data_IF_558049462043
#
_entry.id   IF_558049462043
#
_cell.length_a   1.000
_cell.length_b   1.000
_cell.length_c   1.000
_cell.angle_alpha   90.00
_cell.angle_beta   90.00
_cell.angle_gamma   90.00
#
_symmetry.space_group_name_H-M   'P 1'
#
loop_
_entity.id
_entity.type
_entity.pdbx_description
1 polymer ?
#
# COMPACT_ATOMS: atom_id res chain seq x y z
N UNK A 1 -3.86 0.72 -19.52
CA UNK A 1 -4.40 0.50 -17.73
C UNK A 1 -3.15 0.46 -17.32
N UNK A 2 -2.24 0.75 -16.57
CA UNK A 2 -1.13 0.97 -15.63
C UNK A 2 -1.47 -0.48 -14.70
N UNK A 3 -0.04 -1.04 -14.74
CA UNK A 3 -0.18 -2.06 -13.41
C UNK A 3 0.24 -1.62 -12.28
N UNK A 4 -0.43 -2.36 -11.36
CA UNK A 4 0.05 -2.47 -10.51
C UNK A 4 1.17 -1.96 -9.38
N UNK A 5 2.22 -2.21 -10.14
CA UNK A 5 3.84 -2.78 -9.85
C UNK A 5 4.25 -3.30 -11.30
N UNK A 6 5.92 -2.77 -11.03
CA UNK A 6 6.92 -3.58 -11.83
C UNK A 6 7.56 -3.97 -11.14
N UNK A 7 7.78 -4.08 -9.55
CA UNK A 7 8.36 -4.87 -9.00
C UNK A 7 8.41 -6.46 -8.98
N UNK A 8 9.23 -7.46 -8.69
CA UNK A 8 9.16 -8.71 -9.02
C UNK A 8 10.00 -9.07 -8.42
N UNK A 9 10.32 -10.18 -7.29
CA UNK A 9 11.16 -10.44 -6.56
C UNK A 9 12.19 -11.62 -7.07
N UNK A 10 12.95 -11.31 -6.51
CA UNK A 10 14.62 -12.30 -7.22
C UNK A 10 15.17 -13.16 -6.61
N UNK A 11 14.51 -13.16 -5.30
CA UNK A 11 14.89 -13.99 -4.29
C UNK A 11 13.77 -14.70 -3.33
N UNK A 12 13.99 -15.76 -2.68
CA UNK A 12 12.99 -16.08 -1.92
C UNK A 12 12.75 -15.23 -0.62
N UNK A 13 13.86 -14.78 -0.38
CA UNK A 13 13.49 -13.28 0.89
C UNK A 13 12.62 -12.61 0.27
N UNK A 14 13.06 -12.33 -0.88
CA UNK A 14 12.12 -10.76 -1.27
C UNK A 14 10.71 -11.31 -1.53
N UNK A 15 10.43 -12.36 -1.97
CA UNK A 15 9.17 -13.03 -1.97
C UNK A 15 8.39 -12.30 -0.43
N UNK A 16 8.96 -13.33 -0.11
CA UNK A 16 8.48 -13.01 1.50
C UNK A 16 8.43 -11.83 1.70
N UNK A 17 9.07 -10.83 1.96
CA UNK A 17 9.27 -9.42 2.45
C UNK A 17 7.98 -8.55 1.84
N UNK A 18 8.00 -8.34 0.22
CA UNK A 18 7.21 -8.46 -0.62
C UNK A 18 5.64 -8.50 -0.06
N UNK A 19 5.90 -9.97 0.35
CA UNK A 19 4.45 -10.29 0.27
C UNK A 19 3.51 -9.77 1.79
N UNK A 20 4.94 -9.09 2.41
CA UNK A 20 4.21 -8.94 3.45
C UNK A 20 4.17 -7.16 3.50
N UNK A 21 5.41 -6.36 2.56
CA UNK A 21 4.88 -4.80 2.27
C UNK A 21 3.58 -5.11 1.57
N UNK A 22 3.06 -5.77 0.86
CA UNK A 22 1.49 -5.50 0.05
C UNK A 22 0.85 -5.79 0.81
N UNK A 23 0.64 -6.35 2.22
CA UNK A 23 -0.74 -6.57 2.53
C UNK A 23 -0.29 -5.29 3.49
N UNK A 24 0.70 -4.92 4.33
CA UNK A 24 0.82 -3.53 4.82
C UNK A 24 0.44 -2.70 4.13
N UNK A 25 0.62 -2.28 2.78
CA UNK A 25 0.13 -1.09 1.89
C UNK A 25 -1.12 -1.25 1.67
N UNK A 26 -2.22 -2.66 1.83
CA UNK A 26 -3.30 -2.90 1.70
C UNK A 26 -4.01 -2.52 3.42
N UNK A 27 -3.58 -1.84 4.37
CA UNK A 27 -4.25 -1.75 5.62
C UNK A 27 -4.18 -3.02 6.62
N UNK A 28 -3.66 -3.73 6.18
CA UNK A 28 -3.24 -5.28 7.18
C UNK A 28 -2.20 -4.75 7.95
N UNK A 29 -2.07 -5.39 9.21
CA UNK A 29 -0.72 -5.64 9.91
C UNK A 29 0.03 -7.39 9.79
N UNK A 30 0.83 -7.23 8.90
CA UNK A 30 1.97 -8.34 7.96
C UNK A 30 3.04 -8.37 8.42
N UNK A 31 3.73 -9.10 9.37
CA UNK A 31 4.77 -9.49 9.99
C UNK A 31 5.66 -10.32 9.28
N UNK A 32 7.04 -10.83 9.15
CA UNK A 32 7.79 -11.60 8.03
C UNK A 32 9.52 -11.26 9.03
N UNK A 33 10.08 -12.49 9.00
CA UNK A 33 9.22 -13.66 9.34
C UNK A 33 8.46 -13.91 10.77
N UNK A 34 7.39 -14.53 10.99
CA UNK A 34 6.80 -14.79 12.13
C UNK A 34 6.40 -16.15 12.79
N UNK A 35 6.84 -16.27 14.52
CA UNK A 35 7.25 -17.14 15.27
C UNK A 35 5.68 -17.52 15.52
N UNK A 36 4.53 -18.26 15.60
CA UNK A 36 3.33 -18.30 16.03
C UNK A 36 3.44 -19.72 16.47
N UNK A 37 2.51 -19.73 17.55
CA UNK A 37 1.78 -20.74 18.39
C UNK A 37 0.72 -21.42 17.52
N UNK A 38 0.90 -22.68 18.04
CA UNK A 38 0.30 -23.85 17.22
C UNK A 38 -0.13 -24.61 18.22
N UNK A 39 -1.42 -25.67 18.35
CA UNK A 39 -1.92 -26.67 19.14
C UNK A 39 -0.69 -27.80 19.74
N UNK A 40 0.50 -28.18 18.31
CA UNK A 40 1.76 -28.69 18.13
C UNK A 40 2.89 -27.96 18.58
N UNK A 41 3.15 -26.38 19.35
CA UNK A 41 3.62 -26.20 20.04
C UNK A 41 4.03 -24.46 18.82
N UNK A 42 5.03 -24.56 18.50
CA UNK A 42 5.48 -23.59 18.18
C UNK A 42 6.14 -23.64 16.22
N UNK A 43 5.58 -23.01 15.37
CA UNK A 43 6.40 -22.89 14.04
C UNK A 43 6.23 -21.55 13.17
N UNK A 44 7.56 -21.68 12.96
CA UNK A 44 7.77 -20.31 11.74
C UNK A 44 7.35 -20.30 10.72
N UNK A 45 6.50 -18.80 10.49
CA UNK A 45 5.82 -18.89 8.99
C UNK A 45 6.49 -17.96 8.42
N UNK A 46 6.31 -17.70 6.91
CA UNK A 46 7.35 -16.42 5.50
C UNK A 46 6.43 -15.43 6.40
N UNK A 47 4.81 -15.55 6.28
CA UNK A 47 4.53 -14.29 7.01
C UNK A 47 3.29 -14.57 7.56
N UNK A 48 2.82 -13.88 8.39
CA UNK A 48 1.32 -13.90 9.31
C UNK A 48 1.33 -12.43 9.08
N UNK A 49 -0.72 -12.14 8.86
CA UNK A 49 -0.73 -11.34 9.01
C UNK A 49 -2.33 -10.99 9.51
N UNK A 50 -2.33 -9.86 10.55
CA UNK A 50 -3.68 -9.93 11.31
C UNK A 50 -4.54 -9.06 10.28
N UNK A 51 -5.74 -9.22 9.94
CA UNK A 51 -6.49 -8.36 9.62
C UNK A 51 -7.95 -8.42 10.56
N UNK A 52 -7.39 -7.22 11.12
CA UNK A 52 -8.67 -6.60 12.01
C UNK A 52 -9.97 -5.83 10.83
N UNK A 53 -10.98 -6.68 11.50
CA UNK A 53 -12.22 -6.00 11.57
C UNK A 53 -12.33 -6.76 9.75
N UNK A 54 -11.27 -7.80 9.35
CA UNK A 54 -11.90 -8.98 8.40
C UNK A 54 -12.89 -10.11 8.85
N UNK A 55 -13.57 -11.22 8.25
CA UNK A 55 -13.93 -12.11 8.07
C UNK A 55 -12.97 -13.07 8.43
N UNK A 56 -12.07 -13.03 7.87
CA UNK A 56 -10.67 -13.65 8.35
C UNK A 56 -9.52 -13.40 8.85
N UNK A 57 -9.38 -12.98 10.50
CA UNK A 57 -9.01 -12.37 11.28
C UNK A 57 -6.92 -12.77 11.16
N UNK A 58 -7.07 -13.98 10.79
CA UNK A 58 -5.90 -14.66 10.68
C UNK A 58 -5.34 -14.90 9.22
N UNK A 59 -4.24 -14.87 8.65
CA UNK A 59 -4.21 -14.97 7.70
C UNK A 59 -2.14 -15.71 7.80
N UNK A 60 -2.32 -16.83 6.89
CA UNK A 60 -0.85 -17.37 7.17
C UNK A 60 -0.21 -17.36 5.78
N UNK A 61 0.82 -16.85 5.17
CA UNK A 61 1.64 -17.34 4.19
C UNK A 61 2.71 -17.81 3.39
N UNK A 62 2.94 -18.85 2.96
CA UNK A 62 4.09 -19.11 2.57
C UNK A 62 4.65 -18.89 1.32
N UNK A 63 5.51 -18.70 1.05
CA UNK A 63 6.56 -18.11 -0.50
C UNK A 63 7.31 -19.19 -0.79
N UNK A 64 7.33 -19.60 -1.79
CA UNK A 64 7.86 -21.01 -2.04
C UNK A 64 8.67 -20.49 -4.03
N UNK A 65 9.82 -19.98 -3.61
CA UNK A 65 10.68 -19.55 -4.80
C UNK A 65 11.63 -20.35 -5.33
N UNK A 66 10.36 -21.05 -6.10
CA UNK A 66 11.32 -22.55 -6.79
C UNK A 66 11.15 -22.31 -8.54
N UNK A 67 11.89 -23.03 -8.82
CA UNK A 67 12.03 -23.26 -10.25
C UNK A 67 11.30 -24.48 -11.30
N UNK A 68 10.21 -24.66 -9.89
CA UNK A 68 9.13 -26.20 -10.35
C UNK A 68 8.14 -25.88 -9.60
N UNK A 69 7.27 -26.56 -10.53
CA UNK A 69 5.66 -26.01 -9.76
C UNK A 69 5.26 -26.63 -8.28
N UNK A 70 4.98 -25.93 -7.58
CA UNK A 70 4.60 -26.70 -6.05
C UNK A 70 4.06 -28.13 -5.82
N UNK A 71 4.04 -29.30 -5.23
CA UNK A 71 3.95 -30.33 -5.11
C UNK A 71 2.93 -30.52 -4.26
N UNK A 72 1.36 -31.41 -4.24
CA UNK A 72 0.36 -31.59 -3.64
C UNK A 72 1.13 -31.64 -2.33
N UNK A 73 1.93 -32.70 -1.43
CA UNK A 73 2.49 -32.70 -0.19
C UNK A 73 2.66 -31.51 0.31
N UNK A 74 3.10 -30.22 -0.39
CA UNK A 74 3.24 -28.82 0.43
C UNK A 74 2.05 -28.48 0.94
N UNK A 75 0.93 -28.41 0.07
CA UNK A 75 -0.11 -28.05 0.37
C UNK A 75 -0.91 -28.83 1.72
N UNK A 76 -0.93 -30.07 1.85
CA UNK A 76 -1.36 -31.24 2.97
C UNK A 76 -0.49 -30.65 4.01
N UNK A 77 0.73 -30.35 3.77
CA UNK A 77 1.68 -29.95 4.90
C UNK A 77 1.51 -28.74 5.51
N UNK A 78 0.82 -27.47 4.87
CA UNK A 78 0.74 -26.64 4.61
C UNK A 78 -0.39 -26.46 5.80
N UNK A 79 -1.27 -26.98 5.12
CA UNK A 79 -3.16 -27.28 5.81
C UNK A 79 -3.26 -27.55 7.14
N UNK A 80 -2.32 -28.37 7.28
CA UNK A 80 -2.07 -29.09 8.91
C UNK A 80 -1.67 -27.66 10.02
N UNK A 81 -0.63 -26.86 9.40
CA UNK A 81 -0.16 -25.75 9.92
C UNK A 81 -1.10 -24.17 9.90
N UNK A 82 -1.89 -24.38 8.79
CA UNK A 82 -2.77 -23.39 8.87
C UNK A 82 -4.23 -24.04 9.94
N UNK A 83 -4.63 -25.11 10.00
CA UNK A 83 -5.65 -25.62 11.12
C UNK A 83 -4.77 -25.30 12.55
N UNK A 84 -3.70 -25.91 12.47
CA UNK A 84 -3.15 -26.07 14.27
C UNK A 84 -3.06 -24.63 14.64
N UNK A 85 -2.93 -23.62 14.05
CA UNK A 85 -2.31 -22.14 14.43
C UNK A 85 -3.75 -21.51 14.69
N UNK A 86 -5.42 -21.62 14.15
CA UNK A 86 -6.23 -21.35 14.02
C UNK A 86 -6.41 -20.23 13.02
N UNK A 87 -5.74 -20.17 12.24
CA UNK A 87 -5.65 -19.30 10.88
C UNK A 87 -6.85 -19.72 9.86
N UNK A 88 -7.96 -18.60 9.78
CA UNK A 88 -8.70 -18.27 8.78
C UNK A 88 -8.38 -18.73 7.39
N UNK A 89 -7.79 -18.14 6.78
CA UNK A 89 -7.11 -18.24 5.55
C UNK A 89 -5.36 -18.47 5.12
N UNK A 90 -4.94 -19.58 4.34
CA UNK A 90 -3.77 -20.07 4.24
C UNK A 90 -3.52 -19.51 2.67
N UNK A 91 -2.20 -19.16 2.39
CA UNK A 91 -1.93 -18.90 1.48
C UNK A 91 -0.30 -18.88 0.66
N UNK A 92 -0.67 -19.86 0.04
CA UNK A 92 0.52 -19.65 -0.72
C UNK A 92 1.03 -19.61 -2.02
N UNK A 93 1.69 -18.64 -2.13
CA UNK A 93 2.59 -17.76 -3.45
C UNK A 93 3.85 -18.39 -3.60
N UNK A 94 3.63 -18.90 -5.28
CA UNK A 94 4.61 -19.41 -5.89
C UNK A 94 5.40 -18.65 -7.15
N UNK A 95 6.43 -18.58 -7.24
CA UNK A 95 7.55 -18.34 -8.40
C UNK A 95 6.65 -18.43 -9.60
N UNK A 96 6.80 -20.08 -9.73
CA UNK A 96 6.30 -21.03 -11.17
C UNK A 96 4.89 -21.65 -10.96
N UNK A 97 4.47 -21.25 -9.87
CA UNK A 97 3.08 -22.23 -10.05
C UNK A 97 2.94 -23.86 -9.63
N UNK A 98 2.27 -24.12 -9.55
CA UNK A 98 1.70 -25.61 -8.76
C UNK A 98 1.34 -26.09 -9.70
N UNK A 99 1.31 -27.53 -9.29
CA UNK A 99 1.80 -28.85 -9.74
C UNK A 99 -0.18 -29.46 -9.95
N UNK A 100 -0.90 -30.04 -10.79
CA UNK A 100 -2.00 -30.13 -11.01
C UNK A 100 -2.92 -30.78 -9.59
N UNK A 101 -1.97 -32.02 -8.98
CA UNK A 101 -2.25 -32.05 -7.78
C UNK A 101 -2.42 -31.29 -6.63
N UNK A 102 -1.16 -30.26 -6.78
CA UNK A 102 -1.91 -29.23 -5.81
C UNK A 102 -2.85 -28.10 -5.74
N UNK A 103 -3.51 -28.22 -7.30
CA UNK A 103 -4.79 -27.29 -6.97
C UNK A 103 -5.58 -27.95 -6.50
N UNK A 104 -5.60 -29.40 -6.94
CA UNK A 104 -7.21 -30.54 -6.74
C UNK A 104 -6.77 -30.48 -4.64
N UNK A 105 -5.82 -30.30 -4.51
CA UNK A 105 -5.69 -30.15 -2.89
C UNK A 105 -6.15 -29.40 -2.81
N UNK A 106 -6.07 -28.01 -3.45
CA UNK A 106 -6.45 -26.94 -2.53
C UNK A 106 -7.65 -26.43 -2.63
N UNK A 107 -8.39 -26.76 -4.01
CA UNK A 107 -10.03 -26.68 -4.34
C UNK A 107 -11.11 -26.71 -3.15
N UNK A 108 -11.03 -27.43 -1.78
CA UNK A 108 -12.00 -27.70 -1.06
C UNK A 108 -11.51 -27.27 0.37
N UNK A 109 -10.31 -25.74 0.68
CA UNK A 109 -9.65 -26.18 1.80
C UNK A 109 -9.95 -24.41 1.49
N UNK A 110 -9.57 -23.65 2.84
CA UNK A 110 -9.21 -22.57 3.24
C UNK A 110 -7.89 -21.72 2.89
N UNK A 111 -6.98 -22.70 1.85
CA UNK A 111 -5.87 -22.85 1.18
C UNK A 111 -5.82 -21.54 -0.38
N UNK A 112 -5.55 -20.91 -0.69
CA UNK A 112 -5.69 -20.44 -1.68
C UNK A 112 -3.69 -19.93 -2.24
N UNK A 113 -3.38 -20.64 -3.65
CA UNK A 113 -2.73 -21.02 -4.32
C UNK A 113 -2.60 -20.03 -5.52
N UNK A 114 -1.71 -18.64 -5.23
CA UNK A 114 -1.52 -17.62 -6.36
C UNK A 114 0.45 -18.18 -6.60
N UNK A 115 0.02 -17.44 -7.86
CA UNK A 115 1.72 -16.48 -8.61
C UNK A 115 2.05 -15.12 -7.87
N UNK A 116 2.84 -14.83 -8.07
CA UNK A 116 2.86 -13.57 -7.70
C UNK A 116 2.27 -12.63 -8.40
N UNK A 117 1.87 -12.94 -9.47
CA UNK A 117 1.04 -11.53 -10.46
C UNK A 117 -0.02 -12.07 -9.95
N UNK A 118 -1.16 -13.21 -9.69
CA UNK A 118 -2.10 -13.18 -9.23
C UNK A 118 -2.14 -12.89 -7.75
N UNK A 119 -1.25 -12.83 -6.93
CA UNK A 119 -1.24 -12.64 -5.80
C UNK A 119 -1.27 -10.98 -5.59
N UNK A 120 -0.87 -10.04 -6.82
CA UNK A 120 -1.01 -8.78 -6.55
C UNK A 120 -2.45 -8.45 -6.77
N UNK A 121 -2.98 -9.34 -8.12
CA UNK A 121 -4.38 -9.13 -8.86
C UNK A 121 -5.49 -9.32 -7.50
N UNK A 122 -5.39 -10.17 -6.81
CA UNK A 122 -5.85 -10.38 -5.54
C UNK A 122 -6.45 -9.52 -4.38
N UNK A 123 -4.68 -8.74 -4.33
CA UNK A 123 -5.19 -7.74 -2.85
C UNK A 123 -5.42 -6.41 -3.94
N UNK A 124 -5.21 -6.35 -5.12
CA UNK A 124 -5.41 -4.74 -5.92
C UNK A 124 -6.47 -3.84 -5.51
N UNK A 125 -7.67 -4.27 -5.31
CA UNK A 125 -9.07 -3.30 -5.19
C UNK A 125 -8.20 -2.68 -3.54
N UNK A 126 -7.89 -4.06 -2.46
CA UNK A 126 -7.54 -3.12 -0.73
C UNK A 126 -6.71 -2.50 -1.00
N UNK A 127 -5.89 -2.80 -1.64
CA UNK A 127 -4.19 -2.18 -1.81
C UNK A 127 -4.63 -0.16 -2.52
N UNK A 128 -5.56 -0.59 -3.72
CA UNK A 128 -5.68 0.38 -4.12
C UNK A 128 -6.55 1.37 -3.19
N UNK A 129 -7.44 0.86 -2.66
CA UNK A 129 -8.51 1.54 -1.53
C UNK A 129 -7.75 2.45 -0.89
N UNK A 130 -6.88 1.62 0.00
CA UNK A 130 -5.69 1.67 1.48
C UNK A 130 -5.27 3.08 0.37
N UNK A 131 -4.31 3.05 -0.65
CA UNK A 131 -3.19 3.81 -1.17
C UNK A 131 -3.99 5.74 -1.33
N UNK A 132 -5.07 5.21 -2.11
CA UNK A 132 -6.28 6.02 -1.95
C UNK A 132 -6.70 7.11 -1.19
N UNK A 133 -6.94 6.27 0.55
CA UNK A 133 -7.08 6.98 1.76
C UNK A 133 -6.24 7.54 2.67
N UNK A 134 -5.13 6.69 2.41
CA UNK A 134 -3.80 7.11 2.63
C UNK A 134 -3.27 8.59 2.06
N UNK A 135 -3.45 8.82 0.73
CA UNK A 135 -3.03 9.57 0.18
C UNK A 135 -4.00 10.93 0.32
N UNK A 136 -4.99 10.88 0.32
CA UNK A 136 -6.31 11.79 0.86
C UNK A 136 -5.82 12.64 1.97
N UNK A 137 -5.67 11.82 3.35
CA UNK A 137 -5.18 11.79 4.97
C UNK A 137 -3.93 12.87 4.47
N UNK A 138 -3.27 12.13 4.05
CA UNK A 138 -1.52 13.22 3.80
C UNK A 138 -1.95 14.54 3.22
N UNK A 139 -2.68 14.55 2.27
CA UNK A 139 -2.87 15.83 1.44
C UNK A 139 -3.94 16.96 2.61
N UNK A 140 -4.68 16.33 3.36
CA UNK A 140 -5.63 16.88 3.84
C UNK A 140 -4.96 18.49 4.22
N UNK A 141 -4.10 18.44 4.93
CA UNK A 141 -3.57 19.90 5.61
C UNK A 141 -3.21 21.14 4.46
N UNK A 142 -3.07 20.59 3.40
CA UNK A 142 -2.62 21.26 2.00
C UNK A 142 -4.53 21.96 1.84
N UNK A 143 -5.11 21.66 2.14
CA UNK A 143 -6.64 22.51 1.71
C UNK A 143 -6.54 23.46 2.68
N UNK A 144 -5.83 23.51 3.72
CA UNK A 144 -5.46 25.11 4.35
C UNK A 144 -4.69 25.75 3.96
N UNK A 145 -3.67 25.31 3.61
CA UNK A 145 -2.31 26.04 3.25
C UNK A 145 -2.72 26.67 1.63
N UNK A 146 -3.73 25.72 0.65
CA UNK A 146 -4.07 26.14 -0.25
C UNK A 146 -4.63 27.26 -1.06
N UNK A 147 -5.74 27.57 -0.03
CA UNK A 147 -6.98 28.02 0.34
C UNK A 147 -6.58 29.40 0.88
N UNK A 148 -6.62 30.81 -0.23
CA UNK A 148 -6.40 32.20 0.65
C UNK A 148 -7.26 32.42 1.60
N UNK A 149 -7.81 32.34 2.07
CA UNK A 149 -9.34 32.87 3.03
C UNK A 149 -8.72 31.45 4.18
N UNK A 150 -7.88 30.63 4.14
CA UNK A 150 -7.89 29.72 5.08
C UNK A 150 -6.75 30.02 6.04
N UNK A 151 -5.90 30.62 5.14
CA UNK A 151 -4.32 31.24 5.69
C UNK A 151 -4.49 32.78 6.41
N UNK A 152 -3.88 33.13 7.25
CA UNK A 152 -3.67 34.80 7.73
C UNK A 152 -2.77 35.85 6.37
N UNK A 153 -3.23 36.00 5.11
CA UNK A 153 -2.85 36.81 4.20
C UNK A 153 -2.60 37.89 4.74
N UNK A 154 -2.87 38.62 5.25
CA UNK A 154 -2.59 40.00 5.55
C UNK A 154 -1.71 39.99 6.79
N UNK A 155 -0.80 39.38 7.36
CA UNK A 155 0.03 39.27 8.14
C UNK A 155 1.40 38.78 7.77
N UNK A 156 1.31 38.72 6.07
CA UNK A 156 2.63 38.39 5.19
C UNK A 156 3.06 39.73 4.73
N UNK A 157 3.85 39.94 4.57
CA UNK A 157 4.64 40.95 3.70
C UNK A 157 4.37 41.24 2.14
N UNK A 158 4.89 42.06 1.75
CA UNK A 158 4.66 41.76 0.24
C UNK A 158 5.08 40.57 -0.78
N UNK A 159 6.50 40.74 -0.14
CA UNK A 159 7.27 39.28 -0.78
C UNK A 159 6.66 38.20 -0.68
N UNK A 160 6.45 37.92 0.62
CA UNK A 160 5.86 36.50 1.12
C UNK A 160 4.35 35.91 0.41
N UNK A 161 3.53 37.76 0.06
CA UNK A 161 2.69 36.84 -0.57
C UNK A 161 2.47 36.79 -2.04
N UNK A 162 3.80 37.29 -2.27
CA UNK A 162 4.23 36.97 -4.28
C UNK A 162 5.10 35.59 -4.08
N UNK A 163 5.66 35.11 -3.03
CA UNK A 163 6.25 34.24 -3.32
C UNK A 163 5.29 32.92 -2.90
N UNK A 164 4.37 33.19 -2.30
CA UNK A 164 3.24 31.84 -1.65
C UNK A 164 2.22 31.87 -2.49
N UNK A 165 1.39 32.99 -3.88
CA UNK A 165 1.21 32.94 -4.74
C UNK A 165 1.64 31.86 -6.29
N UNK A 166 3.30 31.84 -5.90
CA UNK A 166 3.92 30.79 -6.95
C UNK A 166 3.84 29.60 -6.80
N UNK A 167 3.81 29.00 -5.39
CA UNK A 167 3.39 28.20 -4.61
C UNK A 167 1.99 27.56 -5.08
N UNK A 168 1.42 28.45 -4.50
CA UNK A 168 -0.01 27.89 -4.42
C UNK A 168 -1.05 27.15 -5.18
N UNK A 169 -0.22 27.06 -6.39
CA UNK A 169 -1.25 27.00 -7.49
C UNK A 169 -0.76 25.63 -7.53
N UNK A 170 0.77 25.65 -7.53
CA UNK A 170 1.09 23.96 -8.11
C UNK A 170 0.81 23.01 -6.46
N UNK A 171 0.62 23.87 -5.44
CA UNK A 171 0.28 22.66 -4.15
C UNK A 171 -1.46 22.78 -4.35
N UNK A 172 -1.64 23.31 -4.70
CA UNK A 172 -3.33 23.56 -4.91
C UNK A 172 -3.57 22.22 -6.17
N UNK A 173 -2.70 21.92 -6.94
CA UNK A 173 -2.95 20.71 -7.93
C UNK A 173 -2.98 19.55 -7.05
N UNK A 174 -1.84 19.51 -6.25
CA UNK A 174 -1.11 18.35 -5.66
C UNK A 174 -2.42 17.59 -4.79
N UNK A 175 -3.56 18.46 -4.09
CA UNK A 175 -4.50 18.41 -2.84
C UNK A 175 -5.80 18.14 -4.42
N UNK A 176 -5.98 18.81 -5.25
CA UNK A 176 -7.04 18.68 -5.59
C UNK A 176 -6.56 16.80 -6.70
N UNK A 177 -5.68 16.84 -6.88
CA UNK A 177 -5.38 14.85 -7.65
C UNK A 177 -6.00 13.97 -6.91
N UNK A 178 -5.49 14.54 -5.45
CA UNK A 178 -6.58 13.40 -4.68
C UNK A 178 -7.29 12.59 -4.56
N UNK A 179 -8.23 13.81 -4.76
CA UNK A 179 -9.71 13.54 -5.11
C UNK A 179 -10.09 12.68 -6.94
N UNK A 180 -9.41 12.99 -7.74
CA UNK A 180 -9.99 12.41 -8.71
C UNK A 180 -8.73 11.08 -9.31
N UNK A 181 -8.94 10.02 -9.41
CA UNK A 181 -8.65 9.04 -9.35
C UNK A 181 -9.26 8.09 -10.52
N UNK A 182 -9.11 7.99 -11.53
CA UNK A 182 -9.92 7.54 -12.69
C UNK A 182 -8.38 7.06 -13.62
N UNK A 183 -8.94 6.10 -14.65
CA UNK A 183 -7.96 5.37 -15.62
C UNK A 183 -7.07 6.32 -15.86
N UNK A 184 -6.88 7.24 -16.10
CA UNK A 184 -5.88 8.15 -16.86
C UNK A 184 -4.92 9.45 -15.72
N UNK A 185 -5.09 8.40 -14.49
CA UNK A 185 -4.96 9.30 -13.51
C UNK A 185 -3.34 9.37 -12.99
N UNK A 186 -2.80 8.45 -13.58
CA UNK A 186 -1.17 8.44 -13.94
C UNK A 186 -0.63 9.12 -15.12
N UNK A 187 -0.99 9.04 -16.25
CA UNK A 187 -0.96 10.21 -17.47
C UNK A 187 -1.15 11.97 -16.99
N UNK A 188 -2.31 11.77 -16.64
CA UNK A 188 -2.74 13.30 -15.58
C UNK A 188 -1.67 13.70 -14.84
N UNK A 189 -1.06 12.97 -14.24
CA UNK A 189 0.02 13.37 -12.98
C UNK A 189 1.60 13.55 -13.58
N UNK A 190 1.73 12.55 -14.49
CA UNK A 190 2.63 12.91 -15.19
C UNK A 190 2.80 14.11 -16.15
N UNK A 191 1.98 14.40 -16.83
CA UNK A 191 1.82 16.08 -17.75
C UNK A 191 1.37 17.05 -16.32
N UNK A 192 0.83 17.00 -14.66
CA UNK A 192 0.68 18.32 -14.25
C UNK A 192 2.11 18.59 -13.47
N UNK A 193 2.67 17.22 -13.16
CA UNK A 193 4.04 17.45 -12.38
C UNK A 193 5.11 17.24 -13.22
N UNK A 194 5.29 17.27 -14.29
CA UNK A 194 6.79 16.83 -15.60
C UNK A 194 7.63 15.31 -14.97
N UNK A 195 6.46 14.66 -14.67
CA UNK A 195 6.76 13.09 -14.17
C UNK A 195 6.68 11.68 -15.13
N UNK A 196 7.35 11.01 -14.77
CA UNK A 196 7.24 10.12 -16.06
C UNK A 196 7.41 8.52 -15.23
N UNK A 197 6.60 8.65 -14.02
CA UNK A 197 5.95 7.21 -13.61
C UNK A 197 5.05 7.02 -14.37
N UNK A 198 4.92 4.97 -14.17
CA UNK A 198 5.21 4.07 -15.17
C UNK A 198 4.01 2.61 -14.78
N UNK A 199 4.10 2.94 -13.13
CA UNK A 199 2.91 1.76 -12.47
C UNK A 199 2.15 3.14 -11.37
N UNK A 200 1.40 2.56 -10.79
CA UNK A 200 0.11 3.08 -9.75
C UNK A 200 0.85 3.51 -8.91
N UNK A 201 1.84 2.40 -8.45
CA UNK A 201 2.64 2.06 -7.15
C UNK A 201 3.54 3.30 -7.37
N UNK A 202 4.36 3.80 -8.36
CA UNK A 202 4.99 4.75 -8.84
C UNK A 202 4.57 6.26 -8.50
N UNK A 203 3.47 6.04 -9.15
CA UNK A 203 2.83 7.21 -8.61
C UNK A 203 2.22 7.43 -7.29
N UNK A 204 1.88 6.67 -6.59
CA UNK A 204 1.45 6.58 -5.20
C UNK A 204 2.37 7.41 -4.45
N UNK A 205 3.82 6.94 -4.85
CA UNK A 205 4.86 6.84 -4.02
C UNK A 205 5.62 8.30 -4.48
N UNK A 206 5.66 8.80 -5.34
CA UNK A 206 5.87 10.04 -5.92
C UNK A 206 5.24 11.35 -5.59
N UNK A 207 3.58 10.93 -5.41
CA UNK A 207 2.66 11.87 -4.93
C UNK A 207 2.76 12.51 -3.31
N UNK A 208 2.91 10.78 -2.82
CA UNK A 208 3.00 11.32 -1.00
C UNK A 208 4.06 11.50 -0.72
N UNK A 209 5.52 11.89 -1.31
CA UNK A 209 6.58 12.53 -1.10
C UNK A 209 6.23 14.15 -1.64
N UNK A 210 5.69 14.32 -2.84
CA UNK A 210 5.52 15.75 -3.23
C UNK A 210 4.53 16.21 -2.11
N UNK A 211 3.38 15.26 -1.64
CA UNK A 211 2.46 16.05 -0.59
C UNK A 211 3.71 16.49 0.64
N UNK A 212 4.52 15.37 1.20
CA UNK A 212 5.28 15.77 2.07
C UNK A 212 5.90 16.72 1.74
N UNK A 213 6.86 17.20 1.00
CA UNK A 213 7.87 18.21 0.86
C UNK A 213 7.11 19.46 0.70
N UNK A 214 5.68 19.52 -0.21
CA UNK A 214 4.89 20.83 0.19
C UNK A 214 4.47 20.52 1.80
N UNK A 215 4.03 20.03 2.03
CA UNK A 215 3.55 20.79 3.78
C UNK A 215 4.99 20.93 4.31
N UNK A 216 5.84 20.26 4.53
CA UNK A 216 7.10 20.91 4.97
C UNK A 216 8.02 22.12 4.65
N UNK A 217 7.63 22.55 3.44
CA UNK A 217 7.33 23.71 2.47
C UNK A 217 6.48 24.64 3.60
N UNK A 218 5.37 24.77 3.13
CA UNK A 218 4.27 25.26 4.10
C UNK A 218 4.49 25.87 5.80
N UNK A 219 5.15 24.61 6.25
CA UNK A 219 5.45 24.34 8.06
C UNK A 219 6.20 25.64 8.35
N UNK A 220 7.44 25.68 7.14
CA UNK A 220 8.50 26.72 7.59
C UNK A 220 8.27 27.97 6.71
N UNK A 221 7.43 27.99 5.77
CA UNK A 221 6.62 29.51 5.19
C UNK A 221 5.90 30.21 6.28
N UNK A 222 4.55 29.66 7.15
CA UNK A 222 4.41 29.80 8.20
C UNK A 222 4.65 29.97 9.35
N UNK A 223 5.96 29.55 9.44
CA UNK A 223 6.47 29.80 10.89
C UNK A 223 6.74 31.08 11.56
N UNK A 224 6.04 31.21 12.56
CA UNK A 224 5.56 32.59 13.14
C UNK A 224 4.03 32.99 13.08
N UNK A 225 3.34 32.42 11.92
CA UNK A 225 2.15 32.84 11.65
C UNK A 225 1.36 31.91 12.22
N UNK A 226 0.25 32.33 13.10
CA UNK A 226 -0.60 31.27 13.82
C UNK A 226 -1.27 31.15 12.53
N UNK A 227 -1.67 29.85 12.29
CA UNK A 227 -2.64 29.04 11.58
C UNK A 227 -3.60 28.87 13.05
N UNK A 228 -5.17 28.75 13.22
CA UNK A 228 -5.65 27.81 14.25
C UNK A 228 -6.06 26.76 13.53
N UNK A 229 -5.18 25.39 14.81
CA UNK A 229 -5.03 24.36 14.43
C UNK A 229 -6.40 23.48 14.24
N UNK A 230 -7.81 24.10 14.59
CA UNK A 230 -9.11 23.45 14.15
C UNK A 230 -9.52 23.37 13.06
N UNK A 231 -8.82 24.21 12.14
CA UNK A 231 -8.56 24.50 10.86
C UNK A 231 -8.15 23.28 10.23
N UNK A 232 -7.12 22.85 10.81
CA UNK A 232 -6.49 21.21 9.88
C UNK A 232 -7.08 20.10 10.62
N UNK A 233 -8.15 20.55 11.59
CA UNK A 233 -8.89 19.36 11.97
C UNK A 233 -10.25 18.84 11.60
N UNK A 234 -10.65 18.36 10.52
CA UNK A 234 -11.62 17.53 10.05
C UNK A 234 -11.63 16.40 9.87
#
# INVERSE_FOLDING_TARGET
MYSMTNRKPETWTELQDMVAHYFNYSGYEAITPCKIETVRGEVEVDVFVKADNELSNRIICECKYWNTPIPQEKIHAFRTVVNDSGASLGIIISKLGFQKGAIVAADKSNIKLFTWEQFLDYLFEKWFVYRKNRLRKLSKPLSVYTDPFDIPAELLSKSQLDEYKKTQVKFAGLYIMTFNFDENMVSKYNEAFDESVTTIEEFFNSAEEKIEDALSYYEVFFKGVEIPEWKFVW
#
